data_IF_067138351320
#
_entry.id   IF_067138351320
#
_cell.length_a   1.000
_cell.length_b   1.000
_cell.length_c   1.000
_cell.angle_alpha   90.00
_cell.angle_beta   90.00
_cell.angle_gamma   90.00
#
_symmetry.space_group_name_H-M   'P 1'
#
loop_
_entity.id
_entity.type
_entity.pdbx_description
1 polymer ?
#
# COMPACT_ATOMS: atom_id res chain seq x y z
N UNK A 1 66.66 40.68 -20.99
CA UNK A 1 65.31 40.16 -19.90
C UNK A 1 65.09 39.22 -19.55
N UNK A 2 65.21 39.24 -17.96
CA UNK A 2 64.51 37.66 -17.68
C UNK A 2 63.43 37.83 -17.33
N UNK A 3 63.03 36.70 -17.95
CA UNK A 3 61.82 36.11 -17.74
C UNK A 3 61.71 35.18 -16.29
N UNK A 4 60.75 35.71 -15.53
CA UNK A 4 60.59 35.03 -13.57
C UNK A 4 59.98 34.08 -13.31
N UNK A 5 60.19 32.77 -14.00
CA UNK A 5 59.07 31.08 -13.96
C UNK A 5 58.86 31.71 -12.45
N UNK A 6 57.56 31.64 -12.02
CA UNK A 6 56.82 31.70 -11.15
C UNK A 6 56.56 30.08 -10.57
N UNK A 7 57.36 29.87 -10.17
CA UNK A 7 57.11 28.29 -9.47
C UNK A 7 55.82 28.35 -8.57
N UNK A 8 54.43 27.83 -9.52
CA UNK A 8 53.31 27.35 -8.60
C UNK A 8 53.62 26.21 -7.99
N UNK A 9 53.20 26.20 -6.44
CA UNK A 9 53.74 25.39 -5.50
C UNK A 9 52.08 24.25 -5.56
N UNK A 10 52.67 23.49 -6.82
CA UNK A 10 51.16 21.73 -6.43
C UNK A 10 50.98 21.45 -5.24
N UNK A 11 49.86 22.11 -4.50
CA UNK A 11 49.01 21.53 -3.21
C UNK A 11 48.82 20.02 -3.39
N UNK A 12 49.79 19.30 -3.23
CA UNK A 12 48.96 17.81 -3.53
C UNK A 12 48.03 17.42 -2.39
N UNK A 13 47.21 16.50 -2.60
CA UNK A 13 45.95 15.59 -1.74
C UNK A 13 47.00 14.88 -0.37
N UNK A 14 47.26 15.04 0.48
CA UNK A 14 47.81 14.42 1.57
C UNK A 14 47.22 12.37 1.31
N UNK A 15 47.58 11.53 1.71
CA UNK A 15 47.58 10.57 1.97
C UNK A 15 46.37 10.06 3.24
N UNK A 16 46.54 10.89 4.27
CA UNK A 16 45.85 11.44 5.72
C UNK A 16 44.59 11.58 5.11
N UNK A 17 44.16 12.27 4.35
CA UNK A 17 43.31 13.09 3.65
C UNK A 17 42.30 12.09 3.02
N UNK A 18 42.74 11.19 2.21
CA UNK A 18 42.60 10.02 1.77
C UNK A 18 41.84 8.77 2.74
N UNK A 19 42.90 8.56 3.67
CA UNK A 19 42.26 7.84 4.87
C UNK A 19 41.23 7.74 5.22
N UNK A 20 40.94 9.37 5.60
CA UNK A 20 40.36 9.74 6.75
C UNK A 20 38.42 9.22 6.01
N UNK A 21 38.67 10.07 4.42
CA UNK A 21 37.33 10.01 3.96
C UNK A 21 36.84 8.53 3.36
N UNK A 22 37.74 7.56 3.15
CA UNK A 22 37.58 6.16 2.91
C UNK A 22 37.05 5.60 4.69
N UNK A 23 37.25 6.12 5.53
CA UNK A 23 37.02 5.24 6.75
C UNK A 23 35.75 5.96 7.26
N UNK A 24 35.12 7.21 6.88
CA UNK A 24 33.79 7.84 7.43
C UNK A 24 33.04 7.35 6.07
N UNK A 25 33.55 6.81 5.14
CA UNK A 25 32.54 6.37 3.72
C UNK A 25 32.29 4.64 4.44
N UNK A 26 33.23 4.05 4.74
CA UNK A 26 33.00 2.34 5.23
C UNK A 26 31.97 2.73 6.73
N UNK A 27 32.33 3.85 7.54
CA UNK A 27 31.03 3.77 8.77
C UNK A 27 29.53 3.91 7.93
N UNK A 28 29.60 5.06 7.13
CA UNK A 28 28.17 5.68 6.47
C UNK A 28 27.79 4.56 5.77
N UNK A 29 28.35 3.53 4.94
CA UNK A 29 27.98 2.20 4.26
C UNK A 29 27.57 1.57 5.11
N UNK A 30 27.82 1.44 6.33
CA UNK A 30 27.51 -0.04 7.22
C UNK A 30 26.55 0.41 8.08
N UNK A 31 26.11 1.70 8.19
CA UNK A 31 24.86 1.82 8.72
C UNK A 31 24.00 2.64 7.78
N UNK A 32 24.06 3.10 6.30
CA UNK A 32 23.41 3.35 5.87
C UNK A 32 22.15 2.98 4.49
N UNK A 33 21.79 1.83 5.69
CA UNK A 33 20.23 0.86 5.51
C UNK A 33 19.17 1.14 6.21
N UNK A 34 18.78 2.05 5.99
CA UNK A 34 17.03 2.14 6.00
C UNK A 34 16.01 1.49 5.99
N UNK A 35 15.51 0.91 7.46
CA UNK A 35 14.76 -0.23 7.31
C UNK A 35 13.44 0.01 7.00
N UNK A 36 13.18 -0.12 5.57
CA UNK A 36 12.04 0.70 5.05
C UNK A 36 10.51 -0.93 4.75
N UNK A 37 11.00 -2.02 5.86
CA UNK A 37 10.06 -3.21 5.60
C UNK A 37 9.09 -3.34 5.96
N UNK A 38 8.75 -2.40 7.19
CA UNK A 38 7.77 -2.87 8.05
C UNK A 38 6.24 -1.46 7.69
N UNK A 39 6.61 -0.60 6.86
CA UNK A 39 6.04 0.91 6.24
C UNK A 39 5.19 0.01 4.95
N UNK A 40 5.70 -0.34 4.10
CA UNK A 40 4.86 -1.27 3.04
C UNK A 40 4.04 -1.69 3.50
N UNK A 41 4.25 -3.14 4.31
CA UNK A 41 3.42 -3.84 4.85
C UNK A 41 1.88 -3.28 5.88
N UNK A 42 2.05 -2.34 6.71
CA UNK A 42 1.51 -1.06 7.68
C UNK A 42 0.80 -0.64 6.31
N UNK A 43 1.31 0.47 5.46
CA UNK A 43 0.11 0.58 4.49
C UNK A 43 -0.72 -0.13 3.51
N UNK A 44 -0.18 -1.29 3.45
CA UNK A 44 -0.97 -2.08 2.43
C UNK A 44 -2.43 -2.97 3.76
N UNK A 45 -1.96 -3.07 4.66
CA UNK A 45 -3.36 -3.29 5.74
C UNK A 45 -4.14 -1.96 5.67
N UNK A 46 -3.31 -0.79 5.94
CA UNK A 46 -4.37 0.58 5.94
C UNK A 46 -4.68 0.49 4.42
N UNK A 47 -4.39 0.33 3.03
CA UNK A 47 -4.77 0.51 2.06
C UNK A 47 -6.54 -0.77 1.68
N UNK A 48 -5.74 -1.70 2.83
CA UNK A 48 -6.64 -3.27 2.29
C UNK A 48 -8.40 -2.75 3.49
N UNK A 49 -8.06 -1.85 4.32
CA UNK A 49 -9.02 -1.71 5.23
C UNK A 49 -9.57 -0.18 4.94
N UNK A 50 -9.26 0.83 4.49
CA UNK A 50 -9.89 1.84 3.27
C UNK A 50 -10.82 1.43 2.45
N UNK A 51 -10.14 0.33 1.54
CA UNK A 51 -10.82 -0.34 0.40
C UNK A 51 -12.39 -1.44 0.66
N UNK A 52 -12.08 -2.21 2.02
CA UNK A 52 -13.09 -2.99 2.36
C UNK A 52 -14.30 -1.71 2.94
N UNK A 53 -13.69 -0.78 3.66
CA UNK A 53 -14.97 0.28 4.23
C UNK A 53 -15.53 1.22 2.84
N UNK A 54 -14.89 1.29 1.60
CA UNK A 54 -15.47 2.15 0.60
C UNK A 54 -16.72 0.93 -0.27
N UNK A 55 -16.01 -0.64 -0.10
CA UNK A 55 -16.96 -1.36 -0.98
C UNK A 55 -18.29 -1.60 0.19
N UNK A 56 -18.24 -1.76 1.38
CA UNK A 56 -19.29 -1.76 2.73
C UNK A 56 -20.22 -0.64 2.37
N UNK A 57 -19.44 0.56 2.57
CA UNK A 57 -20.79 2.05 2.82
C UNK A 57 -21.18 2.05 0.78
N UNK A 58 -20.91 1.24 -0.18
CA UNK A 58 -21.89 0.90 -1.21
C UNK A 58 -22.45 0.00 -1.19
N UNK A 59 -22.39 -1.24 -1.04
CA UNK A 59 -23.17 -2.02 -0.49
C UNK A 59 -24.30 -1.63 0.25
N UNK A 60 -23.77 -1.05 1.48
CA UNK A 60 -24.96 -0.77 2.47
C UNK A 60 -26.33 0.42 1.93
N UNK A 61 -25.68 1.14 0.82
CA UNK A 61 -26.14 2.36 0.45
C UNK A 61 -27.33 1.35 -0.58
N UNK A 62 -27.02 0.25 -1.63
CA UNK A 62 -27.71 -0.52 -2.52
C UNK A 62 -28.82 -0.92 -1.63
N UNK A 63 -28.24 -1.62 -0.37
CA UNK A 63 -29.04 -2.30 0.36
C UNK A 63 -30.36 -1.45 0.94
N UNK A 64 -30.20 -0.19 1.38
CA UNK A 64 -31.22 0.37 2.07
C UNK A 64 -32.10 0.71 0.70
N UNK A 65 -31.48 1.20 -0.73
CA UNK A 65 -32.61 1.50 -1.54
C UNK A 65 -33.36 0.51 -1.58
N UNK A 66 -32.92 -0.85 -2.06
CA UNK A 66 -33.40 -2.28 -2.62
C UNK A 66 -32.81 -3.38 -1.83
N UNK A 67 -34.12 -3.44 -0.31
CA UNK A 67 -33.48 -4.71 0.39
C UNK A 67 -33.21 -6.36 0.10
N UNK A 68 -33.95 -6.51 -1.39
CA UNK A 68 -34.05 -7.40 -2.19
C UNK A 68 -32.91 -7.68 -2.71
N UNK A 69 -31.81 -7.14 -3.43
CA UNK A 69 -30.80 -6.87 -4.27
C UNK A 69 -29.78 -7.84 -3.38
N UNK A 70 -29.66 -8.95 -3.71
CA UNK A 70 -28.91 -10.21 -2.90
C UNK A 70 -27.38 -9.90 -4.00
N UNK A 71 -26.38 -9.05 -3.57
CA UNK A 71 -25.14 -9.58 -4.22
C UNK A 71 -24.86 -9.93 -3.74
N UNK A 72 -24.99 -11.90 -4.49
CA UNK A 72 -24.45 -12.83 -4.07
C UNK A 72 -23.34 -12.93 -5.67
N UNK A 73 -22.12 -11.83 -5.32
CA UNK A 73 -20.95 -13.03 -6.22
C UNK A 73 -19.65 -12.67 -5.49
N UNK A 74 -19.06 -13.88 -5.32
CA UNK A 74 -17.96 -13.75 -5.72
C UNK A 74 -16.97 -13.26 -6.98
N UNK A 75 -16.37 -12.43 -6.70
CA UNK A 75 -16.05 -11.70 -8.47
C UNK A 75 -14.94 -12.91 -8.94
N UNK A 76 -15.37 -13.68 -9.94
CA UNK A 76 -15.15 -14.37 -10.71
C UNK A 76 -16.52 -14.45 -11.74
N UNK A 77 -16.41 -13.17 -12.32
CA UNK A 77 -17.25 -13.28 -13.27
C UNK A 77 -19.23 -13.59 -13.48
N UNK A 78 -19.40 -12.47 -13.03
CA UNK A 78 -20.98 -12.18 -12.89
C UNK A 78 -21.41 -10.79 -13.78
N UNK A 79 -21.93 -11.02 -14.27
CA UNK A 79 -22.85 -9.77 -14.87
C UNK A 79 -24.33 -9.55 -13.88
N UNK A 80 -24.12 -8.52 -13.72
CA UNK A 80 -26.09 -7.45 -13.37
C UNK A 80 -26.06 -7.28 -12.02
N UNK A 81 -25.24 -7.39 -10.98
CA UNK A 81 -25.38 -6.59 -10.01
C UNK A 81 -24.69 -5.24 -9.84
N UNK A 82 -25.86 -4.22 -10.33
CA UNK A 82 -26.11 -2.58 -10.20
C UNK A 82 -24.86 -1.70 -10.29
N UNK A 83 -24.87 -1.06 -11.36
CA UNK A 83 -23.75 -0.21 -12.00
C UNK A 83 -22.78 0.38 -10.67
N UNK A 84 -23.09 0.52 -9.79
CA UNK A 84 -22.29 1.17 -8.45
C UNK A 84 -21.12 0.29 -7.92
N UNK A 85 -21.90 -0.75 -8.07
CA UNK A 85 -20.34 -2.05 -7.29
C UNK A 85 -19.44 -2.31 -8.21
N UNK A 86 -19.61 -2.71 -9.90
CA UNK A 86 -18.97 -2.69 -10.84
C UNK A 86 -18.33 -1.67 -11.16
N UNK A 87 -18.48 -0.41 -11.06
CA UNK A 87 -17.50 0.61 -11.31
C UNK A 87 -16.75 0.72 -10.03
N UNK A 88 -16.45 0.25 -8.84
CA UNK A 88 -15.43 0.02 -7.83
C UNK A 88 -14.61 -1.26 -8.36
N UNK A 89 -14.98 -2.19 -8.97
CA UNK A 89 -13.93 -3.48 -9.37
C UNK A 89 -12.89 -2.76 -9.91
N UNK A 90 -12.93 -1.90 -10.88
CA UNK A 90 -12.22 -1.22 -11.67
C UNK A 90 -11.04 -0.25 -11.55
N UNK A 91 -11.27 0.21 -9.78
CA UNK A 91 -11.08 1.38 -8.86
C UNK A 91 -10.47 0.85 -7.77
N UNK A 92 -10.19 -0.40 -7.33
CA UNK A 92 -10.25 -0.82 -6.13
C UNK A 92 -8.80 -1.98 -6.95
N UNK A 93 -7.48 -1.87 -5.58
CA UNK A 93 -6.25 -2.48 -5.71
C UNK A 93 -6.59 -4.30 -5.50
N UNK A 94 -7.55 -4.54 -5.02
CA UNK A 94 -8.01 -6.03 -4.46
C UNK A 94 -9.27 -6.47 -4.55
N UNK A 95 -9.64 -7.69 -4.40
CA UNK A 95 -11.10 -7.96 -4.80
C UNK A 95 -12.05 -8.24 -3.48
N UNK A 96 -13.15 -7.86 -3.94
CA UNK A 96 -14.14 -8.51 -2.68
C UNK A 96 -14.89 -9.49 -3.19
N UNK A 97 -15.73 -10.27 -2.03
CA UNK A 97 -16.67 -11.23 -2.47
C UNK A 97 -17.37 -11.35 -1.23
N UNK A 98 -18.89 -11.23 -1.60
CA UNK A 98 -19.97 -10.87 -0.38
C UNK A 98 -20.59 -12.27 0.27
N UNK A 99 -20.29 -12.59 1.40
CA UNK A 99 -20.62 -14.13 1.93
C UNK A 99 -21.77 -14.22 2.43
N UNK A 100 -22.61 -12.34 3.22
CA UNK A 100 -24.13 -12.68 3.53
C UNK A 100 -24.44 -12.01 3.07
N UNK A 101 -25.91 -11.64 2.58
CA UNK A 101 -26.46 -10.13 2.23
C UNK A 101 -28.05 -9.98 2.46
N UNK A 102 -28.08 -11.03 3.79
CA UNK A 102 -29.26 -11.01 4.49
C UNK A 102 -29.93 -10.23 5.57
N UNK A 103 -31.22 -10.18 5.68
CA UNK A 103 -32.00 -9.09 6.70
C UNK A 103 -31.42 -7.82 7.58
N UNK A 104 -30.62 -7.12 6.41
CA UNK A 104 -29.96 -5.84 6.33
C UNK A 104 -28.34 -5.74 6.88
N UNK A 105 -27.68 -6.70 7.48
CA UNK A 105 -26.62 -7.08 6.89
C UNK A 105 -25.89 -7.67 6.60
N UNK A 106 -24.81 -6.85 6.10
CA UNK A 106 -23.76 -7.36 4.96
C UNK A 106 -22.26 -7.62 5.46
N UNK A 107 -22.42 -9.37 4.80
CA UNK A 107 -21.29 -9.69 5.27
C UNK A 107 -20.23 -10.07 4.19
N UNK A 108 -18.74 -9.68 4.27
CA UNK A 108 -17.46 -9.34 2.98
C UNK A 108 -16.43 -10.28 3.36
N UNK A 109 -15.79 -10.23 2.62
CA UNK A 109 -14.60 -10.57 2.93
C UNK A 109 -13.65 -9.68 1.68
N UNK A 110 -12.38 -8.85 1.72
CA UNK A 110 -12.21 -7.72 0.96
C UNK A 110 -10.18 -8.46 0.92
N UNK A 111 -9.68 -8.71 -0.08
CA UNK A 111 -8.41 -9.42 -0.21
C UNK A 111 -7.50 -7.95 -1.08
N UNK A 112 -6.23 -8.26 -0.59
CA UNK A 112 -5.08 -7.10 -0.84
C UNK A 112 -3.60 -7.48 -0.60
N UNK A 113 -3.14 -7.91 -1.51
CA UNK A 113 -1.48 -8.23 -1.12
C UNK A 113 -1.12 -9.20 -0.08
N UNK A 114 -2.32 -10.27 -0.14
CA UNK A 114 -2.13 -11.00 1.07
C UNK A 114 -3.31 -10.83 2.17
N UNK A 115 -3.41 -9.16 2.70
CA UNK A 115 -4.40 -9.13 3.60
C UNK A 115 -5.24 -9.05 3.09
N UNK A 116 -6.41 -9.89 4.47
CA UNK A 116 -8.12 -10.48 4.34
C UNK A 116 -8.67 -9.92 5.14
N UNK A 117 -8.90 -8.86 5.06
CA UNK A 117 -9.91 -8.21 5.90
C UNK A 117 -11.64 -8.95 5.99
N UNK A 118 -12.11 -9.01 6.88
CA UNK A 118 -13.59 -9.94 6.87
C UNK A 118 -14.38 -8.56 7.37
N UNK A 119 -15.41 -8.36 7.08
CA UNK A 119 -16.86 -7.86 7.56
C UNK A 119 -17.73 -8.64 7.85
N UNK A 120 -18.08 -8.22 9.25
CA UNK A 120 -19.63 -8.55 9.55
C UNK A 120 -20.89 -7.60 10.08
N UNK A 121 -21.90 -7.85 9.73
CA UNK A 121 -22.79 -7.02 10.02
C UNK A 121 -22.50 -5.54 9.75
N UNK A 122 -21.64 -5.03 8.02
CA UNK A 122 -20.97 -3.58 8.10
C UNK A 122 -19.64 -2.97 8.82
N UNK A 123 -19.32 -3.85 9.78
CA UNK A 123 -18.14 -3.71 10.88
C UNK A 123 -17.22 -4.80 10.61
N UNK A 124 -16.23 -3.80 10.50
CA UNK A 124 -14.57 -5.05 10.07
C UNK A 124 -14.28 -5.61 11.56
N UNK A 125 -14.85 -6.76 11.45
CA UNK A 125 -14.56 -7.95 12.32
C UNK A 125 -12.73 -8.69 12.56
N UNK A 126 -12.32 -8.55 11.15
CA UNK A 126 -10.77 -9.22 11.30
C UNK A 126 -10.33 -8.33 10.06
N UNK A 127 -8.54 -8.28 10.26
CA UNK A 127 -8.13 -8.42 9.18
C UNK A 127 -6.63 -8.69 9.82
N UNK A 128 -6.41 -10.00 8.96
CA UNK A 128 -5.21 -10.68 8.87
C UNK A 128 -4.57 -11.50 7.66
N UNK A 129 -3.38 -11.35 7.94
CA UNK A 129 -2.56 -12.04 6.40
C UNK A 129 -2.17 -13.10 6.24
#
# INVERSE_FOLDING_TARGET
>A
MMEKMRNKKKKGFTLIELIVVIVILGILAAIAIPRLGGFTDTANKATAEAEARTVITALSTIYAEDPTTTTDTAIEGYTEATTAVTDLTGKLNGTFTVTDSTNGSIDMTYVFKGWTVTITDSAIVSTSK
#
